data_IF_679094325730
#
_entry.id   IF_679094325730
#
_cell.length_a   1.000
_cell.length_b   1.000
_cell.length_c   1.000
_cell.angle_alpha   90.00
_cell.angle_beta   90.00
_cell.angle_gamma   90.00
#
_symmetry.space_group_name_H-M   'P 1'
#
loop_
_entity.id
_entity.type
_entity.pdbx_description
1 polymer ?
#
# COMPACT_ATOMS: atom_id res chain seq x y z
N UNK A 1 -20.52 5.94 3.57
CA UNK A 1 -19.56 4.75 3.55
C UNK A 1 -18.00 5.58 4.08
N UNK A 2 -17.61 4.50 4.50
CA UNK A 2 -16.25 4.74 5.04
C UNK A 2 -15.07 4.21 4.68
N UNK A 3 -14.40 5.50 3.96
CA UNK A 3 -12.78 4.68 3.51
C UNK A 3 -11.76 4.91 4.15
N UNK A 4 -10.69 3.79 4.46
CA UNK A 4 -9.77 3.61 4.78
C UNK A 4 -8.27 4.16 3.78
N UNK A 5 -7.79 5.08 4.41
CA UNK A 5 -6.31 5.41 3.63
C UNK A 5 -5.20 5.14 4.31
N UNK A 6 -4.75 4.11 4.44
CA UNK A 6 -3.19 3.78 4.66
C UNK A 6 -2.04 4.83 3.94
N UNK A 7 -1.16 5.43 5.00
CA UNK A 7 -0.45 6.63 4.69
C UNK A 7 -0.61 8.15 4.86
N UNK A 8 -0.86 7.96 6.12
CA UNK A 8 -1.17 9.88 6.61
C UNK A 8 -0.27 11.09 5.77
N UNK A 9 0.74 10.62 6.19
CA UNK A 9 2.01 11.86 5.81
C UNK A 9 2.52 11.44 4.33
N UNK A 10 1.70 10.63 3.88
CA UNK A 10 2.92 10.35 2.20
C UNK A 10 1.84 11.08 0.66
N UNK A 11 2.51 11.61 0.37
CA UNK A 11 2.23 12.51 -0.86
C UNK A 11 0.85 12.35 -1.29
N UNK A 12 0.04 11.00 -2.07
CA UNK A 12 -0.50 10.35 -2.13
C UNK A 12 -1.65 10.74 -1.25
N UNK A 13 -1.57 9.86 -0.10
CA UNK A 13 -2.25 9.96 1.44
C UNK A 13 -2.86 10.99 1.33
N UNK A 14 -2.35 12.37 1.69
CA UNK A 14 -2.52 13.47 1.57
C UNK A 14 -3.36 14.03 0.70
N UNK A 15 -3.10 13.86 -0.32
CA UNK A 15 -3.92 14.34 -1.85
C UNK A 15 -5.09 14.14 -1.99
N UNK A 16 -5.01 12.37 -1.42
CA UNK A 16 -6.39 11.90 -1.07
C UNK A 16 -7.47 12.49 -0.50
N UNK A 17 -6.81 12.08 0.86
CA UNK A 17 -7.83 12.98 1.81
C UNK A 17 -8.27 14.31 1.72
N UNK A 18 -7.55 15.05 0.77
CA UNK A 18 -8.42 16.20 0.20
C UNK A 18 -9.30 16.27 -0.46
N UNK A 19 -9.38 15.10 -1.15
CA UNK A 19 -10.08 15.13 -1.83
C UNK A 19 -11.56 14.11 -1.76
N UNK A 20 -11.58 14.04 -0.79
CA UNK A 20 -12.39 13.20 -0.41
C UNK A 20 -13.25 13.73 1.01
N UNK A 21 -15.04 13.56 1.31
CA UNK A 21 -15.29 13.83 2.44
C UNK A 21 -14.31 13.62 3.53
N UNK A 22 -13.92 14.22 4.59
CA UNK A 22 -13.53 14.14 5.73
C UNK A 22 -14.56 13.40 6.86
N UNK A 23 -15.99 13.46 6.45
CA UNK A 23 -16.97 12.92 7.39
C UNK A 23 -17.15 11.37 6.94
N UNK A 24 -16.32 10.65 5.59
CA UNK A 24 -16.43 9.36 5.10
C UNK A 24 -15.41 9.14 4.99
N UNK A 25 -13.94 9.63 5.61
CA UNK A 25 -12.58 9.10 5.56
C UNK A 25 -12.03 8.75 6.55
N UNK A 26 -11.14 7.86 6.52
CA UNK A 26 -9.81 7.87 7.44
C UNK A 26 -8.70 7.30 7.53
N UNK A 27 -7.95 8.37 7.72
CA UNK A 27 -6.72 8.26 7.05
C UNK A 27 -5.77 7.79 8.48
N UNK A 28 -4.93 6.84 8.42
CA UNK A 28 -4.20 6.23 9.29
C UNK A 28 -2.60 5.92 9.19
N UNK A 29 -1.85 6.42 9.99
CA UNK A 29 -0.53 6.72 10.11
C UNK A 29 -0.01 5.65 10.82
N UNK A 30 1.34 5.93 10.71
CA UNK A 30 2.50 4.87 11.64
C UNK A 30 2.02 5.12 13.39
N UNK A 31 1.52 6.05 13.36
CA UNK A 31 0.98 5.87 15.05
C UNK A 31 -0.43 4.89 15.31
N UNK A 32 -0.86 4.41 14.42
CA UNK A 32 -1.93 3.02 14.80
C UNK A 32 -2.03 2.29 13.58
N UNK A 33 -1.14 1.80 12.69
CA UNK A 33 -0.46 1.06 11.63
C UNK A 33 0.71 1.05 11.79
N UNK A 34 1.04 -0.02 12.67
CA UNK A 34 2.59 -0.77 11.97
C UNK A 34 3.03 -1.54 11.14
N UNK A 35 3.25 -1.13 10.32
CA UNK A 35 3.13 -1.79 8.72
C UNK A 35 4.91 -2.48 8.67
N UNK A 36 5.38 -2.44 9.42
CA UNK A 36 6.58 -3.63 10.02
C UNK A 36 5.85 -5.19 10.50
N UNK A 37 4.45 -4.83 11.18
CA UNK A 37 3.65 -5.58 11.55
C UNK A 37 2.37 -6.37 10.77
N UNK A 38 2.55 -7.09 9.57
CA UNK A 38 2.00 -7.19 9.05
C UNK A 38 0.16 -7.69 9.68
N UNK A 39 0.11 -8.88 10.85
CA UNK A 39 -1.19 -9.02 11.41
C UNK A 39 -1.22 -8.03 11.96
N UNK A 40 -1.07 -6.79 12.47
CA UNK A 40 -1.55 -5.45 13.29
C UNK A 40 -2.29 -5.14 12.61
N UNK A 41 -1.64 -4.82 10.78
CA UNK A 41 -1.77 -3.73 9.86
C UNK A 41 -3.87 -4.67 9.79
N UNK A 42 -3.42 -6.11 9.55
CA UNK A 42 -4.89 -6.43 8.78
C UNK A 42 -5.88 -6.43 9.75
N UNK A 43 -5.55 -6.69 11.43
CA UNK A 43 -6.46 -6.82 12.42
C UNK A 43 -6.92 -5.58 12.76
N UNK A 44 -6.48 -4.16 12.43
CA UNK A 44 -7.17 -2.87 11.98
C UNK A 44 -7.88 -2.89 10.60
N UNK A 45 -7.83 -3.67 9.96
CA UNK A 45 -8.61 -3.73 8.42
C UNK A 45 -9.86 -4.44 9.14
N UNK A 46 -9.42 -5.09 9.25
CA UNK A 46 -10.69 -5.79 9.70
C UNK A 46 -12.02 -5.60 10.70
N UNK A 47 -10.99 -4.82 11.67
CA UNK A 47 -11.73 -3.85 12.83
C UNK A 47 -12.21 -2.11 12.50
N UNK A 48 -12.04 -2.32 11.38
CA UNK A 48 -11.78 -0.58 10.86
C UNK A 48 -13.44 -0.61 10.33
N UNK A 49 -14.33 -1.27 10.16
CA UNK A 49 -15.78 -0.88 9.92
C UNK A 49 -15.98 -0.42 8.18
N UNK A 50 -14.51 -0.77 7.94
CA UNK A 50 -14.26 0.10 6.35
C UNK A 50 -15.44 -0.41 5.27
N UNK A 51 -15.98 0.43 3.90
CA UNK A 51 -16.31 0.13 2.82
C UNK A 51 -15.38 -0.35 1.84
N UNK A 52 -14.16 0.42 1.54
CA UNK A 52 -13.05 0.19 0.76
C UNK A 52 -12.25 0.69 1.26
N UNK A 53 -10.68 0.36 1.02
CA UNK A 53 -9.18 0.83 1.77
C UNK A 53 -8.54 0.62 0.66
N UNK A 54 -7.72 1.73 0.69
CA UNK A 54 -6.46 2.55 -0.23
C UNK A 54 -5.25 2.62 0.78
N UNK A 55 -4.59 1.46 -0.22
CA UNK A 55 -2.57 1.45 0.52
C UNK A 55 -1.98 2.50 -0.06
N UNK A 56 -1.73 3.19 0.15
CA UNK A 56 -0.79 4.49 -0.48
C UNK A 56 0.64 4.36 0.56
N UNK A 57 0.76 3.10 1.57
CA UNK A 57 2.14 3.21 1.89
C UNK A 57 3.46 2.13 1.53
N UNK A 58 4.05 2.81 1.45
CA UNK A 58 5.55 1.82 0.94
C UNK A 58 6.93 2.60 1.61
N UNK A 59 7.90 1.81 1.37
CA UNK A 59 9.40 1.53 2.11
C UNK A 59 9.85 2.25 0.44
N UNK A 60 10.02 4.02 0.63
CA UNK A 60 10.11 4.53 -0.90
C UNK A 60 11.48 4.94 -1.60
N UNK A 61 12.56 4.55 0.01
CA UNK A 61 14.04 5.15 -0.17
C UNK A 61 14.81 3.92 -0.58
N UNK A 62 14.69 3.88 -2.16
CA UNK A 62 15.32 2.62 -2.58
C UNK A 62 16.37 2.47 -2.42
N UNK A 63 17.81 3.31 -2.19
CA UNK A 63 19.31 2.86 -2.08
C UNK A 63 18.83 2.40 -0.58
N UNK A 64 18.01 2.67 0.11
CA UNK A 64 18.00 2.04 2.18
C UNK A 64 17.56 0.73 1.71
N UNK A 65 16.29 0.48 0.65
CA UNK A 65 16.02 -0.66 0.47
C UNK A 65 16.89 -1.99 -0.12
N UNK A 66 17.98 -1.04 -1.04
CA UNK A 66 18.81 -2.55 -1.36
C UNK A 66 19.85 -3.05 -0.14
N UNK A 67 19.70 -2.24 1.11
CA UNK A 67 20.28 -2.78 2.60
C UNK A 67 19.40 -3.18 3.15
N UNK A 68 18.40 -2.94 3.30
CA UNK A 68 17.18 -3.12 4.20
C UNK A 68 16.25 -4.05 3.75
N UNK A 69 16.79 -5.36 2.75
CA UNK A 69 15.77 -6.09 1.62
C UNK A 69 14.57 -6.35 3.05
N UNK A 70 14.85 -7.07 3.82
CA UNK A 70 14.15 -7.59 4.29
C UNK A 70 13.12 -6.79 5.23
N UNK A 71 13.32 -5.70 5.65
CA UNK A 71 12.63 -4.64 6.10
C UNK A 71 11.81 -3.96 5.00
N UNK A 72 12.56 -3.56 3.50
CA UNK A 72 11.35 -3.53 2.54
C UNK A 72 10.39 -4.25 1.62
N UNK A 73 10.73 -5.48 1.85
CA UNK A 73 10.21 -6.83 1.79
C UNK A 73 9.05 -6.78 2.72
N UNK A 74 9.10 -7.02 3.90
CA UNK A 74 8.13 -6.68 4.89
C UNK A 74 6.88 -5.82 4.67
N UNK A 75 7.37 -4.45 4.12
CA UNK A 75 6.61 -3.23 4.03
C UNK A 75 5.91 -3.50 2.60
N UNK A 76 6.50 -3.66 1.79
CA UNK A 76 6.21 -3.99 0.26
C UNK A 76 5.52 -4.49 0.09
N UNK A 77 5.96 -5.87 0.45
CA UNK A 77 5.05 -7.11 0.09
C UNK A 77 4.53 -8.30 1.16
N UNK A 78 4.61 -8.18 2.47
CA UNK A 78 4.41 -9.05 3.33
C UNK A 78 3.05 -8.21 3.62
N UNK A 79 2.82 -6.98 4.26
CA UNK A 79 1.84 -5.91 4.65
C UNK A 79 0.68 -5.93 3.66
N UNK A 80 1.19 -5.36 2.53
CA UNK A 80 0.10 -5.45 1.85
C UNK A 80 -0.71 -6.77 1.53
N UNK A 81 0.23 -7.81 1.42
CA UNK A 81 -0.78 -9.35 1.12
C UNK A 81 -1.24 -9.62 2.52
N UNK A 82 -0.97 -9.43 3.55
CA UNK A 82 -1.98 -9.11 4.89
C UNK A 82 -3.15 -8.39 4.82
N UNK A 83 -3.29 -7.50 4.48
CA UNK A 83 -4.33 -6.26 3.76
C UNK A 83 -4.52 -7.11 3.53
N UNK A 84 -4.48 -6.97 2.03
CA UNK A 84 -5.14 -7.78 1.10
C UNK A 84 -6.47 -9.08 1.53
N UNK A 85 -5.32 -9.88 2.36
CA UNK A 85 -6.36 -11.03 2.89
C UNK A 85 -7.29 -10.34 4.14
N UNK A 86 -7.57 -9.79 4.60
CA UNK A 86 -8.11 -8.84 5.29
C UNK A 86 -9.45 -8.04 4.82
N UNK A 87 -9.36 -7.84 3.62
CA UNK A 87 -9.93 -7.24 3.10
C UNK A 87 -10.89 -8.25 2.42
N UNK A 88 -10.58 -9.13 1.81
CA UNK A 88 -11.00 -10.31 1.25
C UNK A 88 -11.87 -10.86 2.45
N UNK A 89 -11.32 -11.13 3.71
CA UNK A 89 -11.67 -11.38 4.41
C UNK A 89 -13.34 -11.06 5.33
N UNK A 90 -13.38 -9.59 4.99
CA UNK A 90 -14.80 -8.72 5.35
C UNK A 90 -15.52 -8.41 4.26
N UNK A 91 -15.00 -8.36 2.25
CA UNK A 91 -15.90 -8.36 1.43
C UNK A 91 -15.78 -6.64 1.10
N UNK A 92 -14.23 -6.51 1.60
CA UNK A 92 -14.36 -5.03 0.81
C UNK A 92 -13.19 -4.59 -0.49
N UNK A 93 -13.21 -3.84 -1.11
CA UNK A 93 -12.79 -3.53 -2.14
C UNK A 93 -10.91 -2.71 -1.74
N UNK A 94 -9.57 -3.51 -2.18
CA UNK A 94 -8.59 -3.06 -2.03
C UNK A 94 -8.46 -2.24 -3.08
N UNK A 95 -7.41 -0.67 -3.18
CA UNK A 95 -6.65 -0.13 -3.82
C UNK A 95 -5.34 -0.18 -3.08
N UNK A 96 -4.58 -0.93 -4.30
CA UNK A 96 -2.82 -0.94 -3.12
C UNK A 96 -2.23 -0.36 -4.68
N UNK A 97 -1.53 0.93 -4.26
CA UNK A 97 -0.64 1.85 -5.15
C UNK A 97 0.86 1.33 -5.38
N UNK A 98 1.40 0.96 -6.89
CA UNK A 98 2.80 0.02 -6.91
C UNK A 98 4.16 1.04 -7.19
N UNK A 99 4.94 0.44 -8.24
CA UNK A 99 5.46 1.11 -8.92
C UNK A 99 5.69 0.78 -10.31
N UNK A 100 6.27 1.51 -11.38
CA UNK A 100 6.71 1.00 -12.74
C UNK A 100 7.75 0.37 -12.49
N UNK A 101 8.97 0.30 -11.14
CA UNK A 101 10.20 -0.32 -11.07
C UNK A 101 9.92 -2.30 -10.96
N UNK A 102 8.92 -2.54 -10.65
CA UNK A 102 8.49 -3.96 -11.49
C UNK A 102 8.65 -4.07 -13.11
N UNK A 103 9.00 -3.35 -13.97
CA UNK A 103 9.72 -3.81 -15.01
C UNK A 103 11.34 -3.37 -15.12
N UNK A 104 11.65 -3.90 -15.99
CA UNK A 104 13.11 -4.06 -16.30
C UNK A 104 13.77 -2.43 -16.44
N UNK A 105 12.87 -1.54 -17.41
CA UNK A 105 13.13 -0.54 -18.09
C UNK A 105 13.82 -0.47 -18.82
N UNK A 106 14.14 -1.72 -19.64
CA UNK A 106 14.48 -2.35 -20.92
C UNK A 106 13.47 -1.56 -22.32
N UNK A 107 13.85 -1.14 -23.15
CA UNK A 107 13.73 -0.97 -24.34
C UNK A 107 12.77 0.50 -24.71
N UNK A 108 12.11 0.64 -25.89
CA UNK A 108 11.09 2.11 -26.22
C UNK A 108 10.39 2.23 -25.74
N UNK A 109 9.85 0.99 -25.93
CA UNK A 109 7.67 1.30 -26.20
C UNK A 109 7.26 1.79 -24.42
N UNK A 110 6.36 2.10 -24.37
CA UNK A 110 5.63 2.14 -22.77
C UNK A 110 4.86 0.56 -22.56
N UNK A 111 5.07 0.24 -21.31
CA UNK A 111 4.97 -1.14 -20.91
C UNK A 111 3.39 -0.87 -20.81
N UNK A 112 2.45 -1.83 -21.25
CA UNK A 112 1.43 -2.17 -20.92
C UNK A 112 1.19 -3.03 -19.75
N UNK A 113 -0.36 -2.64 -19.36
CA UNK A 113 -0.62 -3.21 -17.91
C UNK A 113 -0.18 -4.92 -17.93
N UNK A 114 -0.39 -5.39 -18.87
CA UNK A 114 -0.19 -6.77 -19.09
C UNK A 114 1.25 -7.47 -19.77
N UNK A 115 2.27 -6.24 -19.58
CA UNK A 115 3.60 -6.90 -19.69
C UNK A 115 4.23 -7.53 -18.69
N UNK A 116 4.90 -8.81 -18.74
CA UNK A 116 5.46 -9.14 -17.43
C UNK A 116 6.34 -8.53 -16.70
N UNK A 117 6.47 -9.06 -14.93
CA UNK A 117 7.40 -8.02 -14.30
C UNK A 117 8.66 -8.66 -14.60
N UNK A 118 9.77 -7.93 -14.64
CA UNK A 118 10.94 -7.98 -14.51
C UNK A 118 11.46 -6.92 -13.24
N UNK A 119 11.61 -6.73 -12.27
CA UNK A 119 12.19 -5.81 -11.48
C UNK A 119 13.79 -6.08 -11.37
N UNK A 120 14.53 -5.15 -11.17
CA UNK A 120 16.39 -5.45 -10.87
C UNK A 120 16.62 -5.23 -9.48
N UNK A 121 15.78 -4.71 -8.43
CA UNK A 121 15.94 -4.23 -7.37
C UNK A 121 14.86 -5.01 -6.40
N UNK A 122 15.84 -4.34 -5.15
CA UNK A 122 14.58 -4.63 -4.02
C UNK A 122 13.46 -3.50 -3.69
#
# INVERSE_FOLDING_TARGET
MTLVILGEIGQLGLELARRTDPAETVILGREVAEFTDPESCAALVRDSGASAVINTVAYTAVDQAEREEALAATINATTPGAIARACAEIGVPLVHVSTDYVFDGTGSAPFPPEAPPGPLGA
#
